data_IF_611025263457
#
_entry.id   IF_611025263457
#
_cell.length_a   1.000
_cell.length_b   1.000
_cell.length_c   1.000
_cell.angle_alpha   90.00
_cell.angle_beta   90.00
_cell.angle_gamma   90.00
#
_symmetry.space_group_name_H-M   'P 1'
#
loop_
_entity.id
_entity.type
_entity.pdbx_description
1 polymer ?
#
# COMPACT_ATOMS: atom_id res chain seq x y z
N UNK A 1 -16.12 -52.20 54.85
CA UNK A 1 -15.01 -51.34 54.00
C UNK A 1 -15.73 -51.89 52.56
N UNK A 2 -16.30 -50.63 51.98
CA UNK A 2 -17.00 -50.65 50.66
C UNK A 2 -16.12 -51.15 49.68
N UNK A 3 -16.79 -51.94 49.05
CA UNK A 3 -16.31 -51.70 47.46
C UNK A 3 -16.78 -50.80 46.32
N UNK A 4 -15.62 -49.48 45.81
CA UNK A 4 -15.65 -48.97 45.10
C UNK A 4 -15.98 -49.27 43.56
N UNK A 5 -16.98 -48.82 42.87
CA UNK A 5 -16.95 -49.33 41.08
C UNK A 5 -16.41 -48.52 40.48
N UNK A 6 -15.90 -48.78 39.74
CA UNK A 6 -14.74 -47.81 38.57
C UNK A 6 -16.17 -47.26 37.49
N UNK A 7 -15.94 -45.79 37.11
CA UNK A 7 -17.36 -45.44 36.12
C UNK A 7 -17.04 -45.94 34.81
N UNK A 8 -17.67 -46.47 34.38
CA UNK A 8 -17.20 -46.85 32.61
C UNK A 8 -17.70 -45.53 31.78
N UNK A 9 -16.37 -45.46 30.75
CA UNK A 9 -16.56 -44.67 29.93
C UNK A 9 -17.69 -44.80 28.98
N UNK A 10 -18.58 -44.33 28.84
CA UNK A 10 -19.46 -44.26 27.43
C UNK A 10 -18.63 -44.13 25.97
N UNK A 11 -18.80 -45.11 25.23
CA UNK A 11 -18.15 -45.16 23.82
C UNK A 11 -18.91 -44.89 23.48
N UNK A 12 -18.90 -43.56 22.63
CA UNK A 12 -19.42 -43.30 21.40
C UNK A 12 -19.52 -43.88 20.50
N UNK A 13 -20.54 -44.04 20.18
CA UNK A 13 -21.11 -45.05 18.88
C UNK A 13 -20.90 -44.43 17.51
N UNK A 14 -20.84 -45.20 16.06
CA UNK A 14 -20.68 -44.82 14.89
C UNK A 14 -21.66 -43.85 14.77
N UNK A 15 -23.09 -43.80 15.08
CA UNK A 15 -23.95 -43.01 14.98
C UNK A 15 -24.17 -41.48 15.49
N UNK A 16 -23.38 -41.46 15.98
CA UNK A 16 -22.72 -40.15 16.41
C UNK A 16 -22.27 -38.55 15.91
N UNK A 17 -21.78 -39.42 14.96
CA UNK A 17 -21.10 -38.31 13.61
C UNK A 17 -21.86 -37.93 12.67
N UNK A 18 -22.57 -36.53 12.81
CA UNK A 18 -23.21 -35.54 11.98
C UNK A 18 -22.38 -35.50 10.70
N UNK A 19 -23.08 -35.78 9.74
CA UNK A 19 -22.14 -35.66 7.69
C UNK A 19 -21.74 -33.98 8.24
N UNK A 20 -20.64 -33.67 8.17
CA UNK A 20 -20.09 -32.86 7.59
C UNK A 20 -20.65 -32.17 6.17
N UNK A 21 -21.63 -31.11 5.77
CA UNK A 21 -22.17 -30.64 5.22
C UNK A 21 -21.17 -30.53 4.03
N UNK A 22 -21.28 -30.71 2.47
CA UNK A 22 -20.40 -30.86 1.26
C UNK A 22 -19.51 -29.26 1.83
N UNK A 23 -18.13 -29.59 2.21
CA UNK A 23 -17.15 -28.71 1.65
C UNK A 23 -17.12 -27.50 0.54
N UNK A 24 -17.18 -26.22 0.71
CA UNK A 24 -17.50 -25.22 -0.35
C UNK A 24 -16.18 -25.56 -1.44
N UNK A 25 -16.72 -26.11 -2.90
CA UNK A 25 -15.80 -26.13 -3.67
C UNK A 25 -14.60 -24.81 -3.68
N UNK A 26 -13.28 -25.63 -3.90
CA UNK A 26 -12.13 -24.22 -3.80
C UNK A 26 -12.27 -23.63 -4.94
N UNK A 27 -12.65 -22.12 -4.51
CA UNK A 27 -12.46 -21.37 -5.83
C UNK A 27 -11.01 -21.25 -6.69
N UNK A 28 -11.46 -20.87 -7.80
CA UNK A 28 -9.83 -20.91 -8.41
C UNK A 28 -8.98 -19.37 -7.97
N UNK A 29 -7.75 -19.74 -7.82
CA UNK A 29 -7.41 -18.61 -7.38
C UNK A 29 -7.77 -17.30 -8.20
N UNK A 30 -7.41 -16.20 -7.68
CA UNK A 30 -7.78 -15.00 -8.30
C UNK A 30 -6.43 -14.80 -9.52
N UNK A 31 -6.64 -14.51 -10.38
CA UNK A 31 -5.74 -14.87 -11.66
C UNK A 31 -5.53 -13.43 -12.71
N UNK A 32 -4.42 -13.07 -13.19
CA UNK A 32 -3.93 -11.99 -14.24
C UNK A 32 -5.19 -12.15 -14.86
N UNK A 33 -5.30 -10.85 -16.19
CA UNK A 33 -5.82 -10.91 -17.77
C UNK A 33 -4.77 -11.80 -18.14
N UNK A 34 -5.92 -12.22 -19.22
CA UNK A 34 -5.54 -13.36 -20.58
C UNK A 34 -4.16 -12.44 -21.30
N UNK A 35 -3.01 -13.07 -21.49
CA UNK A 35 -2.14 -12.41 -22.69
C UNK A 35 -2.67 -11.58 -23.93
N UNK A 36 -3.82 -11.76 -24.49
CA UNK A 36 -3.62 -11.06 -25.44
C UNK A 36 -4.59 -9.63 -25.23
N UNK A 37 -5.20 -9.81 -23.80
CA UNK A 37 -5.83 -8.51 -23.19
C UNK A 37 -4.59 -7.65 -22.59
N UNK A 38 -3.29 -8.36 -22.17
CA UNK A 38 -2.24 -7.89 -21.33
C UNK A 38 -1.32 -6.63 -22.45
N UNK A 39 -1.19 -7.57 -24.02
CA UNK A 39 -0.57 -6.69 -25.09
C UNK A 39 -1.55 -5.76 -25.37
N UNK A 40 -2.68 -5.78 -25.72
CA UNK A 40 -3.46 -4.88 -26.25
C UNK A 40 -3.36 -3.63 -25.06
N UNK A 41 -3.34 -4.45 -23.90
CA UNK A 41 -3.99 -2.73 -22.90
C UNK A 41 -2.55 -2.04 -22.30
N UNK A 42 -1.31 -2.48 -22.73
CA UNK A 42 -0.01 -2.45 -22.62
C UNK A 42 0.32 -1.41 -23.85
N UNK A 43 -0.24 -1.09 -24.80
CA UNK A 43 -0.12 -0.60 -26.01
C UNK A 43 -0.95 0.55 -25.90
N UNK A 44 -2.39 0.75 -24.80
CA UNK A 44 -3.22 1.45 -24.47
C UNK A 44 -2.27 2.38 -23.40
N UNK A 45 -1.67 1.86 -22.32
CA UNK A 45 -1.27 2.53 -21.24
C UNK A 45 -0.04 2.79 -21.77
N UNK A 46 0.93 2.70 -22.73
CA UNK A 46 1.51 3.85 -23.13
C UNK A 46 0.93 5.08 -24.37
N UNK A 47 0.04 4.85 -25.17
CA UNK A 47 -0.80 5.92 -25.46
C UNK A 47 -1.40 6.82 -24.50
N UNK A 48 -1.97 6.56 -23.48
CA UNK A 48 -2.19 7.23 -22.62
C UNK A 48 -1.32 8.08 -21.52
N UNK A 49 0.23 7.67 -21.13
CA UNK A 49 0.89 8.06 -20.72
C UNK A 49 1.60 9.20 -21.92
N UNK A 50 1.87 8.47 -23.22
CA UNK A 50 2.21 10.12 -24.00
C UNK A 50 1.14 11.43 -24.24
N UNK A 51 -0.40 10.76 -24.03
CA UNK A 51 -1.49 11.66 -24.09
C UNK A 51 -1.60 13.13 -22.96
N UNK A 52 -1.13 12.29 -21.65
CA UNK A 52 -0.72 12.99 -20.42
C UNK A 52 0.09 14.17 -20.65
N UNK A 53 1.34 13.70 -21.16
CA UNK A 53 2.58 14.95 -21.49
C UNK A 53 1.98 15.74 -22.76
N UNK A 54 1.03 15.52 -23.23
CA UNK A 54 0.41 16.59 -24.92
C UNK A 54 -0.67 17.83 -24.47
N UNK A 55 -0.73 18.60 -25.11
CA UNK A 55 -1.75 19.44 -24.88
C UNK A 55 -2.91 19.28 -24.80
N UNK A 56 -3.70 17.71 -25.05
CA UNK A 56 -4.59 17.40 -24.27
C UNK A 56 -4.30 17.07 -22.99
N UNK A 57 -3.66 16.43 -22.70
CA UNK A 57 -3.42 16.02 -21.22
C UNK A 57 -3.40 17.61 -20.29
N UNK A 58 -3.00 18.65 -20.58
CA UNK A 58 -3.02 19.59 -19.79
C UNK A 58 -3.68 19.83 -18.30
N UNK A 59 -5.50 19.20 -18.64
CA UNK A 59 -5.99 19.53 -17.42
C UNK A 59 -6.10 18.13 -16.54
N UNK A 60 -5.40 17.29 -16.57
CA UNK A 60 -4.89 15.89 -15.88
C UNK A 60 -3.73 16.35 -15.22
N UNK A 61 -2.46 16.77 -16.08
CA UNK A 61 -1.66 16.96 -15.43
C UNK A 61 -1.57 17.94 -14.10
N UNK A 62 -1.84 19.00 -14.43
CA UNK A 62 -2.92 20.28 -14.03
C UNK A 62 -3.05 19.63 -12.28
N UNK A 63 -4.32 18.54 -12.42
CA UNK A 63 -4.69 18.04 -11.31
C UNK A 63 -4.22 17.09 -10.45
N UNK A 64 -3.09 16.55 -11.25
CA UNK A 64 -2.30 15.78 -10.29
C UNK A 64 -0.62 16.33 -9.55
N UNK A 65 -0.70 17.74 -10.39
CA UNK A 65 0.23 18.89 -9.63
C UNK A 65 -0.73 19.21 -8.35
N UNK A 66 -2.19 19.57 -8.65
CA UNK A 66 -3.10 19.82 -7.79
C UNK A 66 -2.68 18.87 -6.22
N UNK A 67 -3.07 17.54 -6.36
CA UNK A 67 -2.96 16.76 -5.63
C UNK A 67 -0.85 16.68 -4.94
N UNK A 68 -0.48 17.14 -5.15
CA UNK A 68 1.38 16.99 -5.27
C UNK A 68 2.25 15.80 -5.22
N UNK A 69 1.32 15.28 -6.91
CA UNK A 69 2.39 14.33 -7.72
C UNK A 69 3.18 15.22 -8.01
N UNK A 70 4.79 14.48 -8.29
CA UNK A 70 5.68 15.23 -8.97
C UNK A 70 6.00 14.38 -10.14
N UNK A 71 6.58 15.29 -11.27
CA UNK A 71 6.93 14.44 -12.52
C UNK A 71 7.27 13.04 -12.48
N UNK A 72 8.23 12.81 -12.12
CA UNK A 72 8.78 11.71 -11.72
C UNK A 72 7.96 10.11 -10.98
N UNK A 73 7.04 10.40 -10.10
CA UNK A 73 6.39 9.78 -9.53
C UNK A 73 4.99 9.46 -10.25
N UNK A 74 3.99 10.43 -11.19
CA UNK A 74 3.31 10.55 -12.43
C UNK A 74 4.39 9.24 -13.38
N UNK A 75 5.62 9.49 -13.97
CA UNK A 75 6.41 8.79 -15.21
C UNK A 75 6.79 7.56 -13.76
N UNK A 76 6.83 7.02 -13.00
CA UNK A 76 7.31 5.81 -11.96
C UNK A 76 5.71 5.08 -11.98
N UNK A 77 4.91 5.49 -11.69
CA UNK A 77 3.31 4.80 -11.69
C UNK A 77 3.03 4.59 -13.16
N UNK A 78 3.12 4.93 -13.96
CA UNK A 78 3.18 4.56 -15.53
C UNK A 78 1.28 5.65 -15.81
N UNK A 79 1.34 7.17 -14.96
CA UNK A 79 -0.18 7.82 -15.03
C UNK A 79 0.25 8.26 -16.43
N UNK A 80 -1.52 8.64 -17.07
CA UNK A 80 -2.00 8.71 -18.33
C UNK A 80 -3.20 9.27 -18.45
N UNK A 81 -3.38 9.84 -19.64
CA UNK A 81 -4.72 10.28 -19.78
C UNK A 81 -4.99 9.99 -20.82
N UNK A 82 -6.43 9.86 -20.80
CA UNK A 82 -7.70 9.23 -21.91
C UNK A 82 -8.41 10.72 -22.33
N UNK A 83 -8.89 10.84 -23.61
CA UNK A 83 -9.92 12.26 -23.63
C UNK A 83 -10.94 11.46 -23.83
N UNK A 84 -11.37 10.25 -24.10
CA UNK A 84 -13.17 10.03 -23.42
C UNK A 84 -13.36 8.53 -23.00
N UNK A 85 -14.26 8.38 -21.49
CA UNK A 85 -14.20 9.53 -21.73
C UNK A 85 -13.26 9.99 -20.65
N UNK A 86 -13.46 11.58 -20.31
CA UNK A 86 -11.67 11.96 -19.92
C UNK A 86 -11.91 11.88 -18.39
N UNK A 87 -10.50 11.29 -18.31
CA UNK A 87 -9.94 10.60 -17.02
C UNK A 87 -8.45 10.29 -17.37
N UNK A 88 -7.68 10.55 -15.84
CA UNK A 88 -6.68 10.09 -15.35
C UNK A 88 -6.32 8.42 -15.68
N UNK A 89 -5.72 8.03 -16.38
CA UNK A 89 -5.59 6.29 -16.26
C UNK A 89 -4.32 5.94 -15.48
N UNK A 90 -4.83 5.02 -14.50
CA UNK A 90 -3.74 4.67 -13.60
C UNK A 90 -3.81 2.93 -13.69
N UNK A 91 -2.79 2.74 -14.69
CA UNK A 91 -2.20 0.88 -14.42
C UNK A 91 -1.64 0.34 -13.07
N UNK A 92 -1.78 -0.62 -13.01
CA UNK A 92 -1.57 -1.48 -11.95
C UNK A 92 -0.68 -2.13 -12.29
N UNK A 93 0.46 -2.52 -11.93
CA UNK A 93 1.57 -3.77 -12.07
C UNK A 93 1.52 -4.65 -10.79
N UNK A 94 2.00 -5.68 -10.98
CA UNK A 94 2.43 -6.61 -10.27
C UNK A 94 3.14 -7.48 -10.81
N UNK A 95 4.73 -7.93 -10.53
CA UNK A 95 5.78 -8.73 -10.64
C UNK A 95 5.63 -8.53 -12.43
N UNK A 96 5.60 -6.94 -12.75
CA UNK A 96 5.64 -6.92 -14.15
C UNK A 96 4.49 -7.45 -15.07
N UNK A 97 3.32 -7.62 -14.41
CA UNK A 97 1.97 -8.01 -15.00
C UNK A 97 1.15 -6.92 -14.92
N UNK A 98 0.49 -6.49 -16.20
CA UNK A 98 -0.54 -5.41 -15.90
C UNK A 98 -2.07 -6.30 -15.49
N UNK A 99 -2.17 -5.48 -14.33
CA UNK A 99 -3.75 -6.49 -13.98
C UNK A 99 -4.87 -5.76 -14.67
N UNK A 100 -5.01 -4.18 -14.03
CA UNK A 100 -6.00 -3.45 -14.35
C UNK A 100 -5.67 -2.14 -15.04
N UNK A 101 -6.23 -1.45 -15.50
CA UNK A 101 -6.23 0.02 -16.05
C UNK A 101 -7.46 0.89 -15.12
N UNK A 102 -7.01 1.61 -14.31
CA UNK A 102 -8.47 2.46 -13.99
C UNK A 102 -8.24 3.35 -14.35
N UNK A 103 -9.51 4.56 -14.30
CA UNK A 103 -9.66 5.69 -14.77
C UNK A 103 -10.46 6.60 -13.77
N UNK A 104 -9.38 7.85 -13.18
CA UNK A 104 -10.18 8.52 -12.68
C UNK A 104 -10.71 9.46 -12.96
N UNK A 105 -11.99 9.77 -13.06
CA UNK A 105 -12.56 10.73 -14.25
C UNK A 105 -12.49 12.16 -13.71
N UNK A 106 -12.50 13.07 -14.84
CA UNK A 106 -12.08 14.64 -13.89
C UNK A 106 -13.88 15.34 -14.75
N UNK A 107 -14.20 14.67 -15.34
CA UNK A 107 -15.80 15.61 -15.66
C UNK A 107 -16.69 14.63 -14.59
N UNK A 108 -17.85 15.82 -14.32
CA UNK A 108 -19.01 15.10 -13.00
C UNK A 108 -19.86 14.73 -14.03
N UNK A 109 -20.58 14.26 -13.32
CA UNK A 109 -22.25 12.88 -14.07
C UNK A 109 -22.29 11.84 -13.97
N UNK A 110 -20.81 11.10 -13.75
CA UNK A 110 -21.16 9.45 -13.67
C UNK A 110 -20.07 8.84 -12.18
N UNK A 111 -19.76 7.82 -11.92
CA UNK A 111 -18.52 7.00 -11.08
C UNK A 111 -17.50 7.78 -11.23
N UNK A 112 -16.58 8.10 -9.90
CA UNK A 112 -15.50 8.86 -10.00
C UNK A 112 -14.37 7.72 -10.14
N UNK A 113 -14.72 6.94 -10.15
CA UNK A 113 -13.80 5.44 -11.13
C UNK A 113 -14.33 4.83 -11.96
N UNK A 114 -13.61 4.92 -13.16
CA UNK A 114 -14.12 3.21 -14.21
C UNK A 114 -12.79 2.88 -14.54
N UNK A 115 -13.19 1.09 -14.64
CA UNK A 115 -11.91 0.42 -15.13
C UNK A 115 -12.24 -0.12 -16.52
N UNK A 116 -10.69 -0.10 -17.14
CA UNK A 116 -10.50 -0.68 -18.38
C UNK A 116 -11.62 -2.48 -18.56
N UNK A 117 -12.31 -2.55 -19.52
CA UNK A 117 -12.69 -3.94 -19.98
C UNK A 117 -12.09 -5.17 -19.79
N UNK A 118 -12.08 -5.86 -18.61
CA UNK A 118 -11.32 -7.25 -18.83
C UNK A 118 -10.22 -6.87 -17.72
N UNK A 119 -10.12 -5.42 -17.00
CA UNK A 119 -9.25 -5.68 -16.19
C UNK A 119 -9.86 -6.39 -14.63
N UNK A 120 -8.28 -6.63 -13.91
CA UNK A 120 -9.18 -7.60 -12.14
C UNK A 120 -8.68 -6.63 -11.61
N UNK A 121 -9.44 -5.93 -10.84
CA UNK A 121 -9.04 -4.14 -9.94
C UNK A 121 -8.88 -5.05 -8.69
N UNK A 122 -9.31 -5.90 -8.26
CA UNK A 122 -8.83 -6.62 -6.95
C UNK A 122 -7.34 -6.89 -6.96
N UNK A 123 -6.07 -6.26 -7.34
CA UNK A 123 -4.65 -6.76 -7.58
C UNK A 123 -4.50 -5.55 -6.52
N UNK A 124 -3.53 -5.50 -5.51
CA UNK A 124 -2.67 -5.18 -4.84
C UNK A 124 -1.91 -4.13 -5.53
N UNK A 125 -2.30 -2.53 -5.68
CA UNK A 125 -1.17 -1.90 -5.86
C UNK A 125 -0.02 -1.72 -5.44
N UNK A 126 1.29 -1.43 -6.21
CA UNK A 126 2.53 -1.14 -5.87
C UNK A 126 2.72 -2.58 -4.73
N UNK A 127 2.58 -3.06 -5.10
CA UNK A 127 2.98 -4.85 -3.94
C UNK A 127 4.35 -5.08 -4.25
N UNK A 128 4.86 -4.61 -5.14
CA UNK A 128 6.31 -4.87 -5.94
C UNK A 128 7.22 -4.60 -4.44
N UNK A 129 6.94 -3.73 -3.86
CA UNK A 129 7.56 -2.97 -2.83
C UNK A 129 7.83 -3.32 -1.71
N UNK A 130 7.06 -4.43 -1.52
CA UNK A 130 6.83 -5.10 -0.43
C UNK A 130 7.88 -6.13 0.06
N UNK A 131 9.11 -5.55 1.07
CA UNK A 131 10.48 -6.69 1.10
C UNK A 131 10.14 -7.24 2.61
N UNK A 132 10.95 -8.45 3.06
CA UNK A 132 10.70 -9.13 3.58
C UNK A 132 11.25 -8.95 5.11
N UNK A 133 10.72 -8.89 6.11
CA UNK A 133 11.22 -8.19 7.82
C UNK A 133 11.41 -6.92 7.82
N UNK A 134 10.62 -6.36 6.81
CA UNK A 134 10.31 -4.50 7.83
C UNK A 134 8.93 -4.38 7.16
N UNK A 135 8.41 -3.38 8.43
CA UNK A 135 7.42 -2.42 7.87
C UNK A 135 7.05 -2.38 6.46
N UNK A 136 5.74 -2.22 6.68
CA UNK A 136 4.85 -1.59 5.23
C UNK A 136 3.46 -0.91 5.80
N UNK A 137 3.19 0.27 5.22
CA UNK A 137 1.94 0.86 5.07
C UNK A 137 0.96 0.77 4.32
N UNK A 138 -0.39 0.22 4.42
CA UNK A 138 -1.48 0.00 3.71
C UNK A 138 -2.47 1.36 3.73
N UNK A 139 -2.49 2.01 2.87
CA UNK A 139 -3.75 3.05 2.52
C UNK A 139 -4.86 2.37 1.43
N UNK A 140 -6.13 3.33 1.55
CA UNK A 140 -6.90 2.86 0.78
C UNK A 140 -7.05 3.47 -0.80
N UNK A 141 -6.03 4.18 -1.25
CA UNK A 141 -6.10 4.71 -2.83
C UNK A 141 -5.31 4.45 -3.69
N UNK A 142 -4.80 4.46 -4.58
CA UNK A 142 -3.48 4.71 -5.39
C UNK A 142 -2.61 5.87 -5.49
N UNK A 143 -3.22 7.01 -5.56
CA UNK A 143 -2.99 8.26 -5.10
C UNK A 143 -2.05 8.75 -3.99
N UNK A 144 -3.33 7.70 -2.96
CA UNK A 144 -2.09 8.49 -1.16
C UNK A 144 -0.98 7.29 -1.40
N UNK A 145 -1.18 5.87 -2.15
CA UNK A 145 -0.38 5.10 -2.19
C UNK A 145 1.30 5.52 -3.06
N UNK A 146 0.91 6.76 -4.09
CA UNK A 146 1.50 7.41 -5.13
C UNK A 146 2.61 8.09 -4.37
N UNK A 147 1.73 8.93 -4.12
CA UNK A 147 2.08 10.36 -2.57
C UNK A 147 3.42 9.47 -1.39
N UNK A 148 2.61 8.72 -0.65
CA UNK A 148 3.35 7.64 0.54
C UNK A 148 4.70 7.35 -0.09
N UNK A 149 5.00 6.77 -1.72
CA UNK A 149 6.05 6.48 -2.01
C UNK A 149 7.16 7.84 -2.35
N UNK A 150 6.50 8.73 -2.93
CA UNK A 150 6.91 10.36 -3.23
C UNK A 150 7.89 10.61 -2.22
N UNK A 151 6.81 10.05 -0.53
CA UNK A 151 7.61 11.39 0.52
C UNK A 151 8.35 9.81 1.55
N UNK A 152 7.98 8.89 1.33
CA UNK A 152 8.93 8.03 2.32
C UNK A 152 9.47 7.30 1.67
N UNK A 153 10.23 7.00 0.36
CA UNK A 153 10.94 6.74 -0.82
C UNK A 153 11.42 5.49 0.04
N UNK A 154 12.10 5.02 0.24
CA UNK A 154 13.14 3.95 0.43
C UNK A 154 12.09 3.41 1.69
N UNK A 155 11.97 4.09 2.72
CA UNK A 155 11.71 4.04 4.10
C UNK A 155 10.44 3.40 4.39
N UNK A 156 9.35 3.77 4.18
CA UNK A 156 8.09 2.60 4.11
C UNK A 156 7.27 2.65 3.03
N UNK A 157 7.69 1.00 2.92
CA UNK A 157 7.01 0.94 1.47
C UNK A 157 4.90 0.79 1.70
N UNK A 158 4.50 1.49 0.33
CA UNK A 158 3.53 1.48 0.57
C UNK A 158 2.61 1.17 0.09
N UNK A 159 1.59 0.44 -0.03
CA UNK A 159 1.13 -0.15 -0.67
C UNK A 159 -0.25 -0.23 -0.74
N UNK A 160 -1.81 -0.60 -1.49
CA UNK A 160 -2.98 -0.17 -1.12
C UNK A 160 -3.73 -1.71 -2.00
N UNK A 161 -4.88 -2.01 -1.41
CA UNK A 161 -6.17 -3.29 -1.87
C UNK A 161 -6.78 -2.35 -2.78
N UNK A 162 -6.72 -1.18 -2.71
CA UNK A 162 -8.07 0.20 -3.57
C UNK A 162 -9.06 -0.50 -3.24
N UNK A 163 -10.01 -0.07 -4.12
CA UNK A 163 -11.51 -0.49 -3.96
C UNK A 163 -12.09 -1.71 -3.71
N UNK A 164 -10.84 -2.88 -3.33
CA UNK A 164 -11.54 -4.39 -3.85
C UNK A 164 -11.44 -4.68 -2.05
N UNK A 165 -11.34 -4.26 -1.14
CA UNK A 165 -11.32 -4.55 0.24
C UNK A 165 -12.20 -5.58 0.75
N UNK A 166 -13.22 -6.12 -0.17
CA UNK A 166 -14.41 -6.59 1.12
C UNK A 166 -13.74 -8.29 0.47
N UNK A 167 -13.00 -8.64 -0.01
CA UNK A 167 -11.84 -9.98 -0.04
C UNK A 167 -10.32 -10.02 -0.43
N UNK A 168 -9.52 -10.26 0.05
CA UNK A 168 -8.53 -10.23 -0.13
C UNK A 168 -7.97 -11.88 -0.58
N UNK A 169 -7.44 -12.00 -1.54
CA UNK A 169 -7.58 -13.53 -2.08
C UNK A 169 -5.53 -13.92 -1.99
N UNK A 170 -6.25 -14.49 -0.80
CA UNK A 170 -4.69 -15.16 0.59
C UNK A 170 -4.17 -15.75 -1.06
N UNK A 171 -4.62 -16.99 -1.65
CA UNK A 171 -3.64 -17.64 -2.47
C UNK A 171 -3.19 -16.90 -3.64
N UNK A 172 -3.62 -15.78 -4.24
CA UNK A 172 -2.90 -15.03 -5.15
C UNK A 172 -1.87 -13.81 -4.31
N UNK A 173 -2.46 -13.30 -3.33
CA UNK A 173 -1.80 -11.64 -2.82
C UNK A 173 -1.07 -12.54 -1.24
N UNK A 174 -1.17 -13.76 -0.71
CA UNK A 174 -0.36 -13.96 0.41
C UNK A 174 0.89 -13.48 0.52
N UNK A 175 1.70 -14.44 -0.31
CA UNK A 175 3.00 -14.21 -1.10
C UNK A 175 3.08 -12.67 -0.62
N UNK A 176 2.92 -11.59 -0.87
CA UNK A 176 2.98 -10.56 -0.94
C UNK A 176 2.95 -9.68 0.64
N UNK A 177 1.70 -10.13 1.24
CA UNK A 177 1.16 -9.75 2.59
C UNK A 177 1.96 -11.06 3.48
N UNK A 178 2.43 -11.74 3.63
CA UNK A 178 3.56 -11.82 4.77
C UNK A 178 5.10 -11.80 4.54
N UNK A 179 4.95 -10.57 3.85
CA UNK A 179 7.17 -9.95 3.40
C UNK A 179 6.89 -9.41 5.01
N UNK A 180 5.64 -8.38 5.04
CA UNK A 180 5.95 -7.45 6.18
C UNK A 180 6.24 -8.48 7.49
N UNK A 181 7.16 -7.81 8.48
CA UNK A 181 7.33 -7.80 9.68
C UNK A 181 6.17 -7.78 10.93
N UNK A 182 5.54 -6.33 9.89
CA UNK A 182 4.31 -5.56 10.38
C UNK A 182 3.35 -4.90 9.34
N UNK A 183 2.61 -4.65 9.46
CA UNK A 183 1.63 -3.96 8.31
C UNK A 183 0.95 -3.01 9.54
N UNK A 184 1.34 -1.70 8.80
CA UNK A 184 0.60 -0.41 9.17
C UNK A 184 -0.49 -0.08 8.58
N UNK A 185 -1.94 -0.16 9.05
CA UNK A 185 -3.11 0.11 8.37
C UNK A 185 -3.27 1.39 8.24
N UNK A 186 -3.63 2.42 7.53
CA UNK A 186 -3.92 3.99 7.78
C UNK A 186 -5.63 4.03 7.14
N UNK A 187 -6.22 3.60 7.41
CA UNK A 187 -7.83 4.06 6.85
C UNK A 187 -8.19 5.56 6.93
N UNK A 188 -9.22 5.38 6.25
CA UNK A 188 -9.77 6.61 5.93
C UNK A 188 -10.71 6.66 6.99
N UNK A 189 -11.21 7.64 7.51
CA UNK A 189 -12.53 7.84 8.51
C UNK A 189 -14.06 7.61 8.40
N UNK A 190 -14.21 6.78 7.51
CA UNK A 190 -15.49 6.49 7.14
C UNK A 190 -15.96 4.51 7.02
N UNK A 191 -16.41 4.47 6.48
CA UNK A 191 -17.57 2.85 6.42
C UNK A 191 -16.40 1.98 5.67
N UNK A 192 -15.97 2.40 4.58
CA UNK A 192 -14.79 1.61 3.39
C UNK A 192 -13.75 1.34 4.24
N UNK A 193 -12.97 2.21 5.11
CA UNK A 193 -12.14 2.23 5.79
C UNK A 193 -12.03 1.37 7.12
N UNK A 194 -12.88 1.04 7.43
CA UNK A 194 -13.58 0.21 8.63
C UNK A 194 -13.22 -1.23 7.72
N UNK A 195 -14.04 -1.51 6.44
CA UNK A 195 -13.66 -2.70 5.98
C UNK A 195 -12.63 -3.01 5.76
N UNK A 196 -11.72 -1.90 5.13
CA UNK A 196 -10.49 -2.05 4.52
C UNK A 196 -9.43 -2.40 5.60
N UNK A 197 -9.22 -1.67 7.24
CA UNK A 197 -8.67 -2.25 8.23
C UNK A 197 -9.16 -4.03 8.71
N UNK A 198 -10.59 -4.29 8.63
CA UNK A 198 -10.99 -5.50 9.09
C UNK A 198 -10.19 -6.79 8.21
N UNK A 199 -10.35 -6.19 7.00
CA UNK A 199 -9.91 -7.45 5.72
C UNK A 199 -8.18 -7.42 5.96
N UNK A 200 -7.51 -6.52 6.00
CA UNK A 200 -6.11 -6.41 5.82
C UNK A 200 -5.43 -6.69 7.24
N UNK A 201 -6.66 -6.99 8.43
CA UNK A 201 -6.49 -7.13 9.43
C UNK A 201 -6.33 -8.92 9.84
N UNK A 202 -7.10 -9.64 8.92
CA UNK A 202 -6.59 -11.17 8.56
C UNK A 202 -5.93 -11.39 7.89
N UNK A 203 -5.47 -10.91 7.22
CA UNK A 203 -4.93 -11.13 6.28
C UNK A 203 -3.22 -11.24 5.97
N UNK A 204 -2.98 -10.00 6.85
CA UNK A 204 -1.45 -9.64 6.93
C UNK A 204 -0.87 -10.23 8.19
N UNK A 205 0.40 -9.71 8.26
CA UNK A 205 1.17 -10.24 9.77
C UNK A 205 1.46 -8.76 10.34
N UNK A 206 1.28 -9.41 12.07
CA UNK A 206 1.15 -7.89 12.83
C UNK A 206 0.37 -6.69 12.36
N UNK A 207 -0.85 -7.04 11.85
CA UNK A 207 -1.46 -5.60 11.39
C UNK A 207 -1.68 -4.29 12.89
N UNK A 208 -1.21 -3.40 12.33
CA UNK A 208 -1.62 -2.01 13.18
C UNK A 208 -2.07 -0.89 12.57
N UNK A 209 -3.38 -0.45 13.32
CA UNK A 209 -3.97 0.10 13.25
C UNK A 209 -3.44 1.93 13.54
N UNK A 210 -3.20 2.77 12.48
CA UNK A 210 -2.43 4.05 12.45
C UNK A 210 -3.18 5.00 12.09
N UNK A 211 -3.06 6.19 12.42
CA UNK A 211 -3.61 7.64 12.65
C UNK A 211 -2.67 8.41 12.26
N UNK A 212 -3.53 9.40 10.83
CA UNK A 212 -2.99 10.54 10.92
C UNK A 212 -2.57 11.68 11.64
N UNK A 213 -1.91 12.69 12.06
CA UNK A 213 -1.21 13.23 13.20
C UNK A 213 -3.04 14.04 13.37
N UNK A 214 -2.80 14.51 14.51
CA UNK A 214 -4.23 15.16 15.12
C UNK A 214 -4.33 16.35 14.24
N UNK A 215 -5.80 16.26 13.84
CA UNK A 215 -6.74 17.36 12.68
C UNK A 215 -8.00 16.54 12.31
N UNK A 216 -8.66 17.41 11.43
CA UNK A 216 -9.55 17.10 10.30
C UNK A 216 -8.90 16.62 8.98
N UNK A 217 -8.33 15.23 9.01
CA UNK A 217 -7.75 15.39 7.26
C UNK A 217 -8.75 13.90 6.81
N UNK A 218 -8.92 14.25 5.91
CA UNK A 218 -10.05 12.87 4.99
C UNK A 218 -8.95 12.09 4.83
N UNK A 219 -7.65 12.48 3.81
CA UNK A 219 -6.80 10.99 3.58
C UNK A 219 -5.41 11.92 3.51
N UNK A 220 -4.50 10.29 3.41
CA UNK A 220 -2.97 11.25 3.16
C UNK A 220 -2.86 12.43 2.49
N UNK A 221 -3.71 12.54 0.93
CA UNK A 221 -3.62 13.25 0.33
C UNK A 221 -3.71 14.82 0.89
N UNK A 222 -5.06 14.84 1.84
CA UNK A 222 -5.41 15.71 2.58
C UNK A 222 -4.58 16.86 3.05
N UNK A 223 -3.87 15.85 4.01
CA UNK A 223 -3.10 15.94 5.10
C UNK A 223 -1.88 16.85 4.81
N UNK A 224 -1.20 16.09 3.18
CA UNK A 224 -0.15 16.25 2.31
C UNK A 224 -0.75 17.96 2.22
N UNK A 225 -1.41 18.31 1.24
CA UNK A 225 -1.86 19.34 0.91
C UNK A 225 -2.17 20.41 1.58
N UNK A 226 -2.69 20.16 2.45
CA UNK A 226 -2.55 21.17 4.01
C UNK A 226 -1.12 21.64 4.62
N UNK A 227 -0.23 21.12 4.23
CA UNK A 227 1.03 21.48 4.57
C UNK A 227 1.66 20.08 5.40
N UNK A 228 0.67 19.32 5.82
CA UNK A 228 1.63 18.07 6.98
C UNK A 228 2.63 17.60 6.34
N UNK A 229 4.00 17.25 6.86
CA UNK A 229 5.12 16.51 6.98
C UNK A 229 4.77 15.25 6.56
N UNK A 230 4.58 14.71 6.14
CA UNK A 230 4.51 13.21 5.75
C UNK A 230 5.72 12.09 6.04
N UNK A 231 6.81 12.96 5.94
CA UNK A 231 8.11 12.44 5.49
C UNK A 231 8.60 12.17 7.58
N UNK A 232 8.03 13.32 8.08
CA UNK A 232 8.15 13.13 9.74
C UNK A 232 7.36 12.05 10.54
N UNK A 233 6.04 12.35 9.31
CA UNK A 233 5.20 11.62 9.96
C UNK A 233 5.37 10.04 9.98
N UNK A 234 6.21 9.48 8.98
CA UNK A 234 7.10 7.90 8.70
C UNK A 234 8.06 7.50 9.66
N UNK A 235 8.82 8.49 10.05
CA UNK A 235 9.69 8.37 10.89
C UNK A 235 9.25 7.88 12.46
N UNK A 236 8.50 9.09 12.89
CA UNK A 236 7.31 8.50 13.95
C UNK A 236 7.07 7.20 14.35
N UNK A 237 6.34 6.99 12.99
CA UNK A 237 5.76 5.32 12.91
C UNK A 237 6.96 4.66 13.16
N UNK A 238 8.17 4.62 12.30
CA UNK A 238 9.10 3.93 12.25
C UNK A 238 9.69 3.61 13.44
N UNK A 239 9.87 4.55 14.11
CA UNK A 239 10.66 4.50 15.69
C UNK A 239 9.70 3.87 16.77
N UNK A 240 8.05 4.18 16.63
CA UNK A 240 7.11 3.25 17.40
C UNK A 240 7.15 1.69 16.99
N UNK A 241 7.14 1.50 16.27
CA UNK A 241 6.67 0.07 15.29
C UNK A 241 7.51 -0.70 14.86
N UNK A 242 8.66 0.11 13.86
CA UNK A 242 9.89 -0.91 13.75
C UNK A 242 10.75 0.08 14.15
N UNK A 243 11.73 0.31 15.05
CA UNK A 243 12.81 0.75 15.63
C UNK A 243 13.84 0.49 14.88
N UNK A 244 14.75 1.06 14.21
CA UNK A 244 16.14 1.33 13.91
C UNK A 244 17.19 0.34 14.58
N UNK A 245 17.59 -0.81 14.25
CA UNK A 245 18.90 -0.90 15.66
C UNK A 245 19.55 0.28 16.26
N UNK A 246 19.88 0.34 17.69
CA UNK A 246 20.36 1.48 18.19
C UNK A 246 21.68 1.94 17.40
N UNK A 247 22.73 0.47 16.89
CA UNK A 247 23.70 0.79 16.40
C UNK A 247 23.24 1.66 14.88
N UNK A 248 23.93 2.70 14.60
CA UNK A 248 24.13 3.36 13.62
C UNK A 248 24.98 3.16 12.89
N UNK A 249 25.99 1.87 12.73
CA UNK A 249 26.43 0.90 11.97
C UNK A 249 25.93 -0.03 11.38
N UNK A 250 24.90 -0.41 12.10
CA UNK A 250 23.92 -1.24 10.95
C UNK A 250 23.34 -0.50 9.97
N UNK A 251 22.92 0.66 10.78
CA UNK A 251 21.81 1.01 9.61
C UNK A 251 22.96 2.00 8.35
N UNK A 252 24.44 2.46 8.64
CA UNK A 252 25.14 2.89 7.24
C UNK A 252 25.12 1.36 6.40
N UNK A 253 25.64 0.55 7.01
CA UNK A 253 24.99 -1.24 6.39
C UNK A 253 24.16 -1.29 5.82
N UNK A 254 23.15 -1.07 5.98
CA UNK A 254 21.67 -1.35 5.96
C UNK A 254 21.64 -0.50 4.50
N UNK A 255 22.48 0.89 4.54
CA UNK A 255 21.76 1.87 3.73
C UNK A 255 22.83 1.66 2.29
N UNK A 256 24.14 1.27 3.11
CA UNK A 256 25.43 0.72 1.90
C UNK A 256 25.14 -0.12 1.01
N UNK A 257 24.37 -0.91 1.19
CA UNK A 257 24.17 -2.42 0.16
C UNK A 257 22.92 -1.95 -1.32
N UNK A 258 22.13 -1.14 -0.68
CA UNK A 258 21.26 -0.76 -1.71
C UNK A 258 20.89 0.41 -2.25
N UNK A 259 22.12 1.18 -1.88
CA UNK A 259 21.60 3.25 -2.28
C UNK A 259 22.43 3.02 -3.83
N UNK A 260 21.47 3.19 -4.77
CA UNK A 260 22.26 3.73 -5.65
C UNK A 260 22.03 5.14 -5.91
N UNK A 261 23.41 6.04 -5.58
CA UNK A 261 23.78 7.18 -5.62
C UNK A 261 22.53 8.35 -5.55
N UNK A 262 22.63 9.10 -4.37
CA UNK A 262 22.01 9.68 -4.30
C UNK A 262 23.15 11.18 -4.59
N UNK A 263 22.77 11.56 -5.98
CA UNK A 263 23.74 12.52 -6.26
C UNK A 263 23.84 14.15 -5.55
N UNK A 264 25.04 14.48 -5.08
CA UNK A 264 25.52 15.21 -4.24
C UNK A 264 24.67 16.73 -4.88
N UNK A 265 24.05 17.32 -4.23
CA UNK A 265 23.59 18.62 -3.64
C UNK A 265 22.90 19.26 -2.64
N UNK A 266 23.87 19.40 -1.61
CA UNK A 266 23.76 20.30 -0.88
C UNK A 266 24.82 20.80 0.03
N UNK A 267 25.27 21.51 -0.38
CA UNK A 267 26.62 22.37 0.68
C UNK A 267 25.04 22.72 2.04
N UNK A 268 25.33 22.12 2.94
CA UNK A 268 24.88 22.62 4.46
C UNK A 268 26.40 22.53 5.72
N UNK A 269 27.16 23.37 5.82
CA UNK A 269 28.03 22.80 6.64
C UNK A 269 27.47 23.29 8.13
N UNK A 270 27.33 22.15 8.53
CA UNK A 270 27.23 21.68 10.06
C UNK A 270 27.70 22.56 10.97
N UNK A 271 27.34 23.08 11.99
CA UNK A 271 27.79 24.21 13.09
C UNK A 271 27.55 22.81 14.39
N UNK A 272 28.70 22.28 14.39
CA UNK A 272 28.90 21.73 15.78
C UNK A 272 29.52 22.27 16.48
N UNK A 273 29.00 23.18 17.31
CA UNK A 273 29.58 24.09 18.09
C UNK A 273 28.58 24.15 19.64
N UNK A 274 27.89 23.23 19.75
CA UNK A 274 26.80 23.91 20.87
C UNK A 274 26.71 22.67 21.79
N UNK A 275 27.63 21.90 22.94
CA UNK A 275 27.52 20.81 23.87
C UNK A 275 28.96 20.88 24.49
N UNK A 276 29.98 21.68 25.37
CA UNK A 276 30.53 22.61 25.39
C UNK A 276 30.87 23.38 26.79
N UNK A 277 30.15 23.49 27.73
CA UNK A 277 30.55 24.31 28.55
C UNK A 277 29.32 23.81 29.87
N UNK A 278 29.37 23.64 31.44
CA UNK A 278 30.22 23.65 32.16
C UNK A 278 29.86 22.53 33.11
N UNK A 279 31.29 22.09 33.99
CA UNK A 279 31.08 21.31 35.65
C UNK A 279 32.35 21.37 36.12
N UNK A 280 32.23 22.56 36.91
CA UNK A 280 33.59 22.92 37.95
C UNK A 280 33.62 22.12 38.79
N UNK A 281 34.89 22.27 39.69
CA UNK A 281 34.75 21.86 40.76
C UNK A 281 36.00 21.69 41.74
N UNK A 282 36.70 23.22 41.86
CA UNK A 282 37.85 23.37 42.85
C UNK A 282 39.06 22.47 42.77
#
# INVERSE_FOLDING_TARGET
>A
MAGGEVPQVAVMSAGDFREIGQAPQPQAPYSAPGAEWQLESLGLVEQYRAALWSRDGEQALAYLHQRGLQDETIHHFGLGYRAYPRGISIPCFVDGVLWYVKFRQLSGGGPKYICLQGSKPAALYNADVLISGYCALAVEGEFDTMLAWQEFRDILPTFTPGSATNHIDLATWGRYLIRPNITLILPDNDIPGQVMLKTLSAASVNPIAVSLPAGDWKDLTDFYTAGGDLPGWAMDLLQEYDPLPEDITEFAAFMGGKARKISQKTDFEANAGIYSNKGGGM
#
